data_IF_070024893202
#
_entry.id   IF_070024893202
#
_cell.length_a   1.000
_cell.length_b   1.000
_cell.length_c   1.000
_cell.angle_alpha   90.00
_cell.angle_beta   90.00
_cell.angle_gamma   90.00
#
_symmetry.space_group_name_H-M   'P 1'
#
loop_
_entity.id
_entity.type
_entity.pdbx_description
1 polymer ?
#
# COMPACT_ATOMS: atom_id res chain seq x y z
N UNK A 1 -36.02 -35.14 40.90
CA UNK A 1 -34.38 -34.25 41.09
C UNK A 1 -33.98 -33.33 42.40
N UNK A 2 -33.41 -33.59 42.88
CA UNK A 2 -32.79 -32.83 43.82
C UNK A 2 -32.14 -30.94 43.51
N UNK A 3 -32.95 -30.26 44.29
CA UNK A 3 -32.73 -28.56 43.99
C UNK A 3 -31.16 -28.42 43.83
N UNK A 4 -30.35 -29.31 43.98
CA UNK A 4 -28.76 -28.72 44.66
C UNK A 4 -28.05 -29.37 43.16
N UNK A 5 -28.84 -30.74 42.09
CA UNK A 5 -28.12 -31.30 40.91
C UNK A 5 -28.97 -29.80 39.57
N UNK A 6 -30.30 -29.23 40.02
CA UNK A 6 -30.33 -28.23 38.94
C UNK A 6 -29.53 -26.74 39.19
N UNK A 7 -29.23 -26.86 40.37
CA UNK A 7 -28.33 -25.53 40.75
C UNK A 7 -26.95 -25.55 40.03
N UNK A 8 -26.70 -27.03 40.15
CA UNK A 8 -25.10 -27.08 39.72
C UNK A 8 -25.33 -27.67 37.89
N UNK A 9 -26.53 -28.03 37.36
CA UNK A 9 -26.57 -27.53 36.23
C UNK A 9 -26.81 -26.44 35.09
N UNK A 10 -27.27 -25.66 36.27
CA UNK A 10 -27.58 -23.94 35.43
C UNK A 10 -26.02 -23.52 35.83
N UNK A 11 -25.74 -23.30 36.84
CA UNK A 11 -24.23 -23.40 36.53
C UNK A 11 -22.84 -23.70 35.65
N UNK A 12 -22.84 -24.95 34.89
CA UNK A 12 -22.67 -25.74 33.93
C UNK A 12 -23.03 -24.88 32.52
N UNK A 13 -23.67 -24.66 32.60
CA UNK A 13 -25.13 -24.41 31.60
C UNK A 13 -24.15 -22.89 31.30
N UNK A 14 -24.19 -21.89 32.28
CA UNK A 14 -23.61 -20.77 32.37
C UNK A 14 -22.07 -20.29 31.84
N UNK A 15 -21.42 -21.31 32.70
CA UNK A 15 -19.84 -22.01 31.90
C UNK A 15 -19.54 -21.66 30.53
N UNK A 16 -20.38 -23.06 30.18
CA UNK A 16 -20.29 -23.45 28.83
C UNK A 16 -20.97 -22.05 27.75
N UNK A 17 -22.13 -21.66 27.91
CA UNK A 17 -22.39 -20.59 27.14
C UNK A 17 -21.39 -19.30 26.82
N UNK A 18 -20.45 -19.00 28.03
CA UNK A 18 -19.35 -18.35 28.50
C UNK A 18 -17.91 -18.45 27.44
N UNK A 19 -17.59 -19.80 27.24
CA UNK A 19 -16.65 -20.82 26.20
C UNK A 19 -16.74 -21.00 25.08
N UNK A 20 -18.12 -21.16 24.90
CA UNK A 20 -18.59 -20.94 23.36
C UNK A 20 -18.74 -19.33 23.19
N UNK A 21 -19.52 -18.56 23.35
CA UNK A 21 -19.34 -17.10 23.30
C UNK A 21 -17.33 -17.22 22.89
N UNK A 22 -16.79 -17.29 24.15
CA UNK A 22 -15.46 -16.99 23.63
C UNK A 22 -14.75 -17.36 22.62
N UNK A 23 -15.32 -18.63 22.34
CA UNK A 23 -14.67 -19.78 21.10
C UNK A 23 -15.03 -19.05 20.16
N UNK A 24 -16.20 -19.00 19.97
CA UNK A 24 -16.46 -17.70 18.88
C UNK A 24 -15.90 -17.06 18.38
N UNK A 25 -16.19 -16.19 19.86
CA UNK A 25 -15.37 -14.94 19.26
C UNK A 25 -13.87 -14.88 18.92
N UNK A 26 -13.07 -15.12 19.69
CA UNK A 26 -11.71 -16.13 19.00
C UNK A 26 -11.92 -16.40 17.36
N UNK A 27 -12.29 -17.09 17.08
CA UNK A 27 -12.91 -17.47 15.26
C UNK A 27 -13.11 -16.40 14.54
N UNK A 28 -13.70 -15.64 14.98
CA UNK A 28 -14.28 -14.18 14.24
C UNK A 28 -13.13 -13.22 13.89
N UNK A 29 -12.52 -13.40 15.47
CA UNK A 29 -11.51 -12.49 15.31
C UNK A 29 -10.37 -13.20 14.29
N UNK A 30 -9.93 -14.47 14.41
CA UNK A 30 -8.74 -14.93 13.47
C UNK A 30 -9.20 -14.64 11.68
N UNK A 31 -10.80 -14.91 11.46
CA UNK A 31 -11.47 -14.63 10.12
C UNK A 31 -11.04 -12.97 9.94
N UNK A 32 -11.33 -12.20 11.08
CA UNK A 32 -11.37 -10.44 10.54
C UNK A 32 -10.01 -10.49 10.22
N UNK A 33 -8.65 -11.18 11.33
CA UNK A 33 -7.75 -10.83 10.67
C UNK A 33 -7.17 -11.38 9.61
N UNK A 34 -7.52 -12.25 9.21
CA UNK A 34 -7.40 -12.99 7.78
C UNK A 34 -8.02 -11.61 6.54
N UNK A 35 -9.22 -11.73 6.74
CA UNK A 35 -9.79 -10.42 5.80
C UNK A 35 -8.98 -9.61 5.86
N UNK A 36 -8.64 -8.43 6.68
CA UNK A 36 -7.75 -7.16 6.96
C UNK A 36 -6.35 -7.94 6.43
N UNK A 37 -5.84 -8.87 6.37
CA UNK A 37 -4.73 -9.08 5.72
C UNK A 37 -4.63 -9.09 4.32
N UNK A 38 -5.81 -9.99 3.70
CA UNK A 38 -6.48 -10.60 2.51
C UNK A 38 -6.51 -9.28 1.94
N UNK A 39 -7.07 -8.03 2.42
CA UNK A 39 -7.47 -6.64 1.95
C UNK A 39 -6.23 -5.61 2.03
N UNK A 40 -5.26 -6.02 2.69
CA UNK A 40 -4.28 -4.85 2.33
C UNK A 40 -3.00 -5.53 1.70
N UNK A 41 -3.31 -6.76 1.28
CA UNK A 41 -2.51 -7.23 0.46
C UNK A 41 -3.11 -7.22 -0.97
N UNK A 42 -4.32 -7.23 -1.30
CA UNK A 42 -5.43 -6.82 -2.33
C UNK A 42 -4.88 -5.17 -2.52
N UNK A 43 -4.61 -4.29 -1.33
CA UNK A 43 -4.07 -2.89 -2.03
C UNK A 43 -3.16 -2.32 -2.15
N UNK A 44 -1.83 -3.43 -1.76
CA UNK A 44 -0.81 -3.46 -1.83
C UNK A 44 -0.26 -3.74 -3.11
N UNK A 45 -1.10 -4.77 -3.85
CA UNK A 45 -0.59 -5.94 -5.15
C UNK A 45 -1.24 -4.41 -5.97
N UNK A 46 -2.49 -3.83 -5.58
CA UNK A 46 -2.84 -2.61 -6.70
C UNK A 46 -1.97 -1.43 -6.97
N UNK A 47 -0.96 -1.45 -5.78
CA UNK A 47 -0.73 0.12 -5.76
C UNK A 47 0.38 -0.33 -6.80
N UNK A 48 1.46 -1.83 -5.89
CA UNK A 48 2.45 -2.18 -6.36
C UNK A 48 2.26 -1.96 -8.45
N UNK A 49 1.23 -2.88 -8.91
CA UNK A 49 0.84 -2.67 -10.39
C UNK A 49 0.66 -1.75 -10.52
N UNK A 50 -0.25 -0.63 -9.88
CA UNK A 50 -0.08 0.88 -10.69
C UNK A 50 1.39 1.19 -10.98
N UNK A 51 2.52 0.98 -9.85
CA UNK A 51 3.31 1.73 -9.81
C UNK A 51 4.78 1.18 -10.86
N UNK A 52 4.21 -0.04 -11.08
CA UNK A 52 5.18 -1.04 -12.10
C UNK A 52 4.73 -0.81 -13.37
N UNK A 53 3.47 -1.01 -13.66
CA UNK A 53 2.71 -0.49 -15.04
C UNK A 53 3.50 1.49 -15.19
N UNK A 54 3.18 2.18 -14.86
CA UNK A 54 3.97 3.52 -14.95
C UNK A 54 5.23 3.70 -14.92
N UNK A 55 6.44 2.72 -14.56
CA UNK A 55 7.45 2.71 -14.39
C UNK A 55 7.72 1.98 -15.72
N UNK A 56 7.13 1.15 -16.10
CA UNK A 56 7.15 0.30 -17.36
C UNK A 56 6.86 0.99 -18.89
N UNK A 57 5.80 1.67 -18.33
CA UNK A 57 5.26 2.58 -19.55
C UNK A 57 6.47 4.01 -19.92
N UNK A 58 7.11 4.57 -18.55
CA UNK A 58 7.78 5.31 -18.45
C UNK A 58 8.90 4.96 -19.75
N UNK A 59 9.52 3.86 -19.46
CA UNK A 59 10.42 3.31 -19.84
C UNK A 59 10.57 2.68 -21.51
N UNK A 60 9.20 3.00 -21.86
CA UNK A 60 9.28 3.02 -23.79
C UNK A 60 10.03 3.64 -24.79
N UNK A 61 9.87 3.69 -25.48
CA UNK A 61 10.76 4.74 -26.78
C UNK A 61 9.80 5.91 -26.74
N UNK A 62 9.93 6.81 -26.88
CA UNK A 62 9.30 8.12 -27.55
C UNK A 62 8.14 8.72 -26.33
N UNK A 63 8.48 8.17 -24.96
CA UNK A 63 8.02 8.85 -23.79
C UNK A 63 8.50 9.90 -23.07
N UNK A 64 8.72 10.89 -23.29
CA UNK A 64 9.40 11.80 -22.30
C UNK A 64 9.08 12.09 -20.66
N UNK A 65 7.90 11.59 -20.78
CA UNK A 65 6.92 12.01 -18.98
C UNK A 65 5.64 11.93 -19.15
N UNK A 66 5.11 11.49 -17.99
CA UNK A 66 3.44 11.96 -17.76
C UNK A 66 3.34 12.19 -16.17
N UNK A 67 1.83 12.08 -15.90
CA UNK A 67 0.99 11.92 -14.64
C UNK A 67 0.51 11.20 -14.79
N UNK A 68 0.38 10.00 -14.12
CA UNK A 68 -0.97 8.83 -13.56
C UNK A 68 -0.75 9.66 -11.88
N UNK A 69 -3.06 9.00 -12.33
CA UNK A 69 -3.54 9.08 -11.43
C UNK A 69 -3.57 7.24 -10.36
N UNK A 70 -3.10 7.44 -8.83
CA UNK A 70 -3.33 6.57 -8.34
C UNK A 70 -4.86 6.04 -7.71
N UNK A 71 -5.39 5.06 -8.24
CA UNK A 71 -6.62 4.83 -7.52
C UNK A 71 -6.17 3.90 -5.87
N UNK A 72 -6.84 4.43 -5.15
CA UNK A 72 -6.54 4.33 -3.59
C UNK A 72 -8.22 3.99 -3.21
N UNK A 73 -8.65 2.62 -2.81
CA UNK A 73 -9.38 2.20 -2.54
C UNK A 73 -10.16 3.26 -1.02
N UNK A 74 -11.73 4.35 -1.47
CA UNK A 74 -12.52 4.79 -0.51
C UNK A 74 -13.34 3.97 0.29
N UNK A 75 -13.67 2.58 0.20
CA UNK A 75 -14.64 1.76 0.35
C UNK A 75 -14.28 0.45 0.46
N UNK A 76 -14.13 -0.45 1.49
CA UNK A 76 -13.68 -1.82 1.33
C UNK A 76 -14.82 -2.52 2.88
N UNK A 77 -16.26 -3.03 2.45
CA UNK A 77 -17.19 -4.25 2.70
C UNK A 77 -15.76 -5.41 2.62
N UNK A 78 -15.88 -5.93 4.24
CA UNK A 78 -16.35 -5.77 5.11
C UNK A 78 -16.64 -5.37 6.26
N UNK A 79 -15.77 -4.24 6.68
CA UNK A 79 -15.47 -3.29 7.47
C UNK A 79 -16.36 -2.65 7.77
N UNK A 80 -16.67 -1.76 8.94
CA UNK A 80 -17.48 -1.11 9.77
C UNK A 80 -16.61 0.75 9.01
N UNK A 81 -15.18 0.21 9.88
CA UNK A 81 -14.45 1.62 9.69
C UNK A 81 -13.02 0.89 9.23
N UNK A 82 -12.45 1.44 8.45
CA UNK A 82 -11.08 1.29 7.54
C UNK A 82 -9.94 2.57 7.84
N UNK A 83 -8.75 2.26 7.96
CA UNK A 83 -7.66 3.08 8.20
C UNK A 83 -6.07 2.57 7.64
N UNK A 84 -5.58 3.36 6.71
CA UNK A 84 -4.58 2.84 5.98
C UNK A 84 -3.66 3.42 5.62
N UNK A 85 -2.34 3.02 5.55
CA UNK A 85 -0.92 4.43 5.04
C UNK A 85 -0.38 3.08 4.22
N UNK A 86 -0.38 4.10 2.52
CA UNK A 86 0.32 3.49 2.15
C UNK A 86 1.71 4.58 1.96
N UNK A 87 2.94 4.07 2.20
CA UNK A 87 4.51 4.28 1.95
C UNK A 87 4.72 4.05 1.07
N UNK A 88 5.22 4.98 0.10
CA UNK A 88 6.43 4.41 -1.27
C UNK A 88 8.02 5.21 -0.52
N UNK A 89 9.04 4.43 -0.39
CA UNK A 89 10.06 4.63 -0.09
C UNK A 89 11.25 3.90 -0.58
N UNK A 90 12.22 4.94 -1.19
CA UNK A 90 13.38 4.08 -1.65
C UNK A 90 14.49 3.57 -0.25
N UNK A 91 14.61 2.16 -0.76
CA UNK A 91 15.64 1.93 0.52
C UNK A 91 16.95 1.21 -0.65
N UNK A 92 18.04 1.92 -0.68
CA UNK A 92 19.25 1.60 -0.98
C UNK A 92 18.85 1.21 -2.05
N UNK A 93 18.39 1.73 -3.40
CA UNK A 93 18.16 1.92 -4.68
C UNK A 93 17.08 0.80 -5.09
N UNK A 94 16.28 0.85 -4.20
CA UNK A 94 14.95 -0.75 -4.65
C UNK A 94 13.75 0.96 -4.32
N UNK A 95 12.74 0.65 -4.90
CA UNK A 95 11.64 0.95 -4.50
C UNK A 95 10.65 0.21 -3.76
N UNK A 96 10.09 0.54 -2.68
CA UNK A 96 9.07 -0.40 -1.68
C UNK A 96 8.25 0.50 -1.51
N UNK A 97 7.25 -0.35 -1.54
CA UNK A 97 5.74 0.01 -1.29
C UNK A 97 5.74 -0.42 0.24
N UNK A 98 4.95 -0.19 1.49
CA UNK A 98 4.44 -0.61 2.17
C UNK A 98 3.04 0.08 2.57
N UNK A 99 1.68 -1.22 2.83
CA UNK A 99 0.65 -0.85 3.59
C UNK A 99 0.64 -1.16 4.77
N UNK A 100 0.17 -0.12 5.72
CA UNK A 100 -0.20 -0.21 6.70
C UNK A 100 -1.99 -0.56 6.78
N UNK A 101 -2.85 -1.13 7.18
CA UNK A 101 -3.68 -1.29 7.32
C UNK A 101 -4.24 -1.54 8.35
N UNK A 102 -5.32 -0.53 9.11
CA UNK A 102 -6.44 -1.42 10.13
C UNK A 102 -7.97 -1.12 10.08
N UNK A 103 -8.47 -2.05 10.23
CA UNK A 103 -9.82 -2.23 10.19
C UNK A 103 -10.51 -2.63 11.49
N UNK A 104 -12.15 -1.97 11.60
CA UNK A 104 -12.69 -2.08 12.73
C UNK A 104 -14.25 -2.98 11.97
N UNK A 105 -14.60 -3.78 13.04
CA UNK A 105 -15.74 -4.48 12.85
C UNK A 105 -16.09 -4.31 14.54
N UNK A 106 -17.43 -3.93 14.22
CA UNK A 106 -17.90 -3.29 15.99
C UNK A 106 -17.08 -3.11 17.14
N UNK A 107 -16.51 -3.94 17.86
CA UNK A 107 -15.91 -4.00 19.13
C UNK A 107 -14.46 -4.45 18.80
N UNK A 108 -13.95 -5.01 17.68
CA UNK A 108 -12.98 -5.66 17.07
C UNK A 108 -12.31 -5.31 16.51
N UNK A 109 -10.94 -4.77 16.25
CA UNK A 109 -10.02 -4.41 15.74
C UNK A 109 -9.15 -5.47 15.10
N UNK A 110 -8.64 -4.91 13.94
CA UNK A 110 -7.29 -5.72 13.05
C UNK A 110 -6.92 -5.01 12.61
N UNK A 111 -5.09 -5.22 12.41
CA UNK A 111 -3.97 -4.85 11.72
C UNK A 111 -3.21 -5.35 11.06
N UNK A 112 -2.54 -4.82 9.84
CA UNK A 112 -1.96 -5.68 8.94
C UNK A 112 -1.06 -4.85 8.45
N UNK A 113 0.97 -5.13 8.38
CA UNK A 113 1.70 -4.46 8.16
C UNK A 113 2.08 -5.39 6.87
N UNK A 114 2.07 -4.97 5.37
CA UNK A 114 2.61 -5.60 3.98
C UNK A 114 3.59 -4.99 3.56
N UNK A 115 4.39 -5.62 2.77
CA UNK A 115 5.52 -4.26 2.16
C UNK A 115 6.23 -5.15 1.02
N UNK A 116 6.05 -4.61 -0.30
CA UNK A 116 6.45 -5.07 -1.18
C UNK A 116 7.92 -4.31 -2.52
N UNK A 117 8.93 -5.20 -2.44
CA UNK A 117 9.54 -4.10 -3.49
C UNK A 117 9.09 -4.26 -4.65
N UNK A 118 9.52 -3.31 -5.02
CA UNK A 118 8.43 -2.93 -7.05
C UNK A 118 9.66 -2.77 -8.00
N UNK A 119 10.99 -1.96 -7.77
CA UNK A 119 11.87 -1.60 -8.91
C UNK A 119 12.72 -1.31 -8.37
N UNK A 120 13.57 -2.10 -8.71
CA UNK A 120 15.40 -1.28 -8.63
C UNK A 120 15.29 -0.11 -9.40
N UNK A 121 15.53 1.10 -9.13
CA UNK A 121 16.04 2.47 -9.64
C UNK A 121 17.53 2.51 -10.35
N UNK A 122 18.18 1.40 -10.64
CA UNK A 122 19.02 1.35 -11.55
C UNK A 122 18.57 0.89 -12.80
N UNK A 123 17.85 -0.02 -12.10
CA UNK A 123 17.06 -0.38 -13.74
C UNK A 123 16.11 0.70 -14.98
N UNK A 124 15.95 1.91 -14.16
CA UNK A 124 14.94 2.89 -14.61
C UNK A 124 15.65 3.37 -15.69
N UNK A 125 16.64 3.23 -16.63
CA UNK A 125 17.34 4.17 -17.81
C UNK A 125 16.92 3.26 -19.16
N UNK A 126 16.81 4.15 -19.91
CA UNK A 126 16.88 3.55 -21.41
C UNK A 126 17.50 4.78 -22.66
N UNK A 127 17.60 4.04 -23.73
CA UNK A 127 18.26 4.45 -24.43
C UNK A 127 17.51 6.03 -25.04
N UNK A 128 17.98 7.06 -24.81
CA UNK A 128 16.90 8.54 -25.62
C UNK A 128 17.06 8.14 -27.12
N UNK A 129 16.08 8.22 -27.42
CA UNK A 129 16.24 7.74 -29.05
C UNK A 129 16.78 8.46 -30.08
N UNK A 130 17.35 8.24 -31.33
CA UNK A 130 18.56 7.83 -31.86
C UNK A 130 17.93 8.78 -33.25
N UNK A 131 18.40 10.26 -32.33
CA UNK A 131 18.07 11.16 -33.77
C UNK A 131 18.89 12.06 -33.57
N UNK A 132 19.99 11.93 -33.66
CA UNK A 132 21.37 12.84 -33.68
C UNK A 132 22.21 12.40 -34.90
N UNK A 133 22.74 13.17 -35.74
CA UNK A 133 23.18 12.64 -36.46
C UNK A 133 24.79 12.04 -36.40
N UNK A 134 25.57 12.20 -35.07
CA UNK A 134 26.64 11.22 -34.52
C UNK A 134 26.94 10.39 -34.09
N UNK A 135 25.76 9.33 -34.50
CA UNK A 135 25.88 8.14 -33.30
C UNK A 135 26.58 8.31 -31.54
N UNK A 136 25.93 8.94 -30.99
CA UNK A 136 26.10 8.70 -29.41
C UNK A 136 24.79 8.33 -28.84
N UNK A 137 24.41 7.44 -28.96
CA UNK A 137 23.10 7.06 -28.17
C UNK A 137 23.53 7.62 -26.46
N UNK A 138 22.80 8.48 -26.11
CA UNK A 138 22.36 8.99 -24.66
C UNK A 138 21.44 8.11 -24.06
N UNK A 139 22.08 8.35 -22.63
CA UNK A 139 21.03 7.50 -22.08
C UNK A 139 19.68 8.24 -21.23
N UNK A 140 18.68 8.00 -21.13
CA UNK A 140 17.87 8.79 -20.12
C UNK A 140 17.65 7.92 -19.30
N UNK A 141 17.50 8.47 -17.84
CA UNK A 141 16.88 8.06 -16.45
C UNK A 141 15.56 8.53 -16.27
N UNK A 142 14.41 7.43 -15.79
CA UNK A 142 13.47 7.45 -15.74
C UNK A 142 13.23 7.96 -14.27
N UNK A 143 12.87 9.09 -13.95
CA UNK A 143 12.43 9.84 -12.51
C UNK A 143 10.91 9.41 -12.14
N UNK A 144 10.93 8.55 -10.93
CA UNK A 144 9.72 8.67 -10.24
C UNK A 144 9.24 9.72 -9.24
N UNK A 145 8.25 10.24 -9.39
CA UNK A 145 7.77 11.39 -8.07
C UNK A 145 6.54 10.97 -7.78
N UNK A 146 6.40 10.88 -6.42
CA UNK A 146 5.50 10.49 -6.27
C UNK A 146 4.43 11.93 -5.39
N UNK A 147 3.38 12.20 -5.28
CA UNK A 147 2.64 13.34 -4.54
C UNK A 147 3.04 13.36 -2.77
N UNK A 148 3.20 14.55 -2.36
CA UNK A 148 3.54 14.38 -0.56
C UNK A 148 2.20 14.14 -0.16
N UNK A 149 2.84 13.28 0.54
CA UNK A 149 1.40 13.11 1.31
C UNK A 149 1.33 13.42 2.93
N UNK A 150 0.46 12.79 3.59
CA UNK A 150 0.61 13.56 5.16
C UNK A 150 1.79 12.99 5.86
N UNK A 151 2.79 12.73 5.24
CA UNK A 151 4.28 12.28 5.97
C UNK A 151 5.30 12.19 4.54
N UNK A 152 6.36 12.61 4.68
CA UNK A 152 7.39 12.45 3.64
C UNK A 152 8.74 13.01 3.92
N UNK A 153 9.57 12.98 2.97
CA UNK A 153 11.05 13.45 3.06
C UNK A 153 10.97 13.68 1.65
N UNK A 154 12.54 14.81 1.72
CA UNK A 154 13.06 15.61 0.14
C UNK A 154 12.01 15.65 -0.53
N UNK A 155 10.79 16.39 -0.26
CA UNK A 155 9.70 16.83 -0.91
C UNK A 155 10.13 18.31 -1.48
N UNK A 156 9.98 18.36 -2.76
CA UNK A 156 10.12 19.48 -3.24
C UNK A 156 8.87 20.32 -4.33
N UNK A 157 8.34 21.23 -4.41
CA UNK A 157 7.02 21.46 -4.99
C UNK A 157 6.47 20.73 -4.90
N UNK A 158 5.54 19.74 -3.74
CA UNK A 158 4.77 19.14 -3.57
C UNK A 158 4.67 17.41 -4.20
N UNK A 159 6.10 16.99 -4.27
CA UNK A 159 6.49 16.02 -4.76
C UNK A 159 7.51 15.68 -4.04
N UNK A 160 7.86 14.49 -4.09
CA UNK A 160 9.05 13.17 -3.47
C UNK A 160 9.37 12.52 -4.43
N UNK A 161 10.69 12.97 -4.66
CA UNK A 161 11.54 11.99 -6.05
C UNK A 161 11.94 10.65 -5.10
N UNK A 162 11.15 9.47 -5.53
CA UNK A 162 11.49 8.29 -5.28
C UNK A 162 12.56 7.64 -5.65
N UNK A 163 12.99 8.02 -6.71
CA UNK A 163 14.23 7.36 -7.32
C UNK A 163 15.84 7.71 -6.36
N UNK A 164 15.41 8.92 -5.22
CA UNK A 164 16.84 9.31 -4.47
C UNK A 164 16.61 8.46 -3.19
N UNK A 165 17.75 7.96 -2.85
CA UNK A 165 18.07 6.71 -2.04
C UNK A 165 17.28 7.31 -0.81
N UNK A 166 16.43 7.00 0.14
CA UNK A 166 15.95 7.85 1.74
C UNK A 166 14.49 7.98 1.80
N UNK A 167 14.52 8.78 0.23
CA UNK A 167 13.40 9.63 0.07
C UNK A 167 11.69 8.46 0.43
N UNK A 168 11.39 9.50 0.76
CA UNK A 168 9.58 8.51 0.88
C UNK A 168 8.17 9.38 0.74
N UNK A 169 7.30 9.17 0.79
CA UNK A 169 6.07 9.72 1.29
C UNK A 169 4.98 8.70 1.23
N UNK A 170 4.51 9.09 2.77
CA UNK A 170 3.32 8.69 3.29
C UNK A 170 1.67 8.76 2.70
N UNK A 171 0.99 8.08 2.17
CA UNK A 171 -0.12 8.60 1.70
C UNK A 171 -1.14 7.93 3.03
N UNK A 172 -2.06 8.61 3.69
CA UNK A 172 -2.91 8.25 4.65
C UNK A 172 -4.21 7.92 3.67
N UNK A 173 -5.23 7.13 4.17
CA UNK A 173 -6.46 7.08 4.39
C UNK A 173 -7.40 6.56 4.94
N UNK A 174 -8.75 7.33 4.90
CA UNK A 174 -9.19 8.28 4.38
C UNK A 174 -8.31 9.80 4.45
N UNK A 175 -8.32 10.14 3.00
CA UNK A 175 -7.73 11.55 3.60
C UNK A 175 -9.15 11.97 2.23
N UNK A 176 -8.90 13.63 2.87
CA UNK A 176 -9.71 14.97 1.98
C UNK A 176 -9.64 14.86 0.60
N UNK A 177 -8.37 14.40 0.30
CA UNK A 177 -8.01 14.09 -1.32
C UNK A 177 -8.08 12.12 -1.06
N UNK A 178 -9.28 11.96 -2.63
CA UNK A 178 -9.45 10.29 -2.71
C UNK A 178 -8.44 10.06 -4.12
N UNK A 179 -7.69 11.43 -4.41
CA UNK A 179 -6.76 10.80 -5.43
C UNK A 179 -5.50 11.64 -5.13
N UNK A 180 -4.48 10.21 -5.19
CA UNK A 180 -3.01 10.72 -5.26
C UNK A 180 -2.54 10.73 -6.95
N UNK A 181 -1.49 10.99 -7.18
CA UNK A 181 -0.28 11.21 -8.03
C UNK A 181 1.10 11.05 -8.13
N UNK A 182 1.08 9.77 -9.70
CA UNK A 182 2.25 9.35 -9.89
C UNK A 182 3.00 10.22 -11.07
N UNK A 183 3.96 11.10 -10.96
CA UNK A 183 4.60 11.76 -11.92
C UNK A 183 5.96 10.99 -12.32
N UNK A 184 5.96 10.89 -13.80
CA UNK A 184 7.33 9.56 -14.47
C UNK A 184 7.84 10.70 -15.62
N UNK A 185 9.27 11.07 -15.34
CA UNK A 185 9.86 12.01 -15.77
C UNK A 185 11.11 11.55 -16.58
N UNK A 186 11.58 11.55 -17.71
CA UNK A 186 12.85 11.41 -18.45
C UNK A 186 13.61 12.54 -18.90
N UNK A 187 14.64 11.85 -17.91
CA UNK A 187 15.63 13.07 -18.10
C UNK A 187 16.75 12.61 -18.38
N UNK A 188 17.34 13.32 -19.81
CA UNK A 188 18.42 12.80 -19.97
C UNK A 188 19.79 12.74 -19.14
N UNK A 189 21.09 12.04 -18.96
CA UNK A 189 22.14 12.26 -18.72
C UNK A 189 22.97 13.02 -19.11
N UNK A 190 23.03 14.11 -18.56
CA UNK A 190 24.16 15.39 -19.09
C UNK A 190 25.63 14.47 -19.53
#
# INVERSE_FOLDING_TARGET
MNALQTAVAMVFAGLLSVVIAWTVDMQAQQVFESEVRAAAQALLDSVVNQVRVGASTALLPGVYGFEQQVSLPSYAPPFDSFYYKVTLRNVGGVLYVQVDMTAYRGSASASASLSRAVYNVADLRKPEDLRKPEGVVKMGVVKIYAQAGEGGDCIVDGWVDLTQSGCYTVWTMPSPQTTRYLRFVVTGTQ
#
